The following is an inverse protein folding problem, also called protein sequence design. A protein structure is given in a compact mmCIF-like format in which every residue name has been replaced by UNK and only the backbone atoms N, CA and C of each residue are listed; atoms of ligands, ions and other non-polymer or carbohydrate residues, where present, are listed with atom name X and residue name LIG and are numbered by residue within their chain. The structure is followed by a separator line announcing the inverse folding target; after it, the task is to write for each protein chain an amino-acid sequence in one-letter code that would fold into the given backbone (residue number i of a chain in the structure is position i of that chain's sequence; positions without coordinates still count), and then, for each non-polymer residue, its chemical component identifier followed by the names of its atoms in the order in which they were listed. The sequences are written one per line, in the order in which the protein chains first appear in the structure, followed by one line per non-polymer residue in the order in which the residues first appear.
data_IF_735839859659
#
_entry.id   IF_735839859659
#
_cell.length_a   1.000
_cell.length_b   1.000
_cell.length_c   1.000
_cell.angle_alpha   90.00
_cell.angle_beta   90.00
_cell.angle_gamma   90.00
#
_symmetry.space_group_name_H-M   'P 1'
#
loop_
_entity.id
_entity.type
_entity.pdbx_description
1 polymer ?
#
# COMPACT_ATOMS: atom_id res chain seq x y z
N UNK A 1 -10.96 -6.51 -4.06
CA UNK A 1 -11.00 -5.48 -4.21
C UNK A 1 -10.93 -5.21 -5.75
N UNK A 2 -9.43 -5.36 -6.30
CA UNK A 2 -9.36 -5.36 -7.70
C UNK A 2 -9.82 -5.93 -8.58
N UNK A 3 -9.81 -7.30 -8.76
CA UNK A 3 -10.92 -8.17 -8.84
C UNK A 3 -12.22 -7.66 -9.06
N UNK A 4 -12.88 -7.04 -8.37
CA UNK A 4 -14.19 -6.69 -8.16
C UNK A 4 -14.98 -5.58 -8.94
N UNK A 5 -13.51 -4.86 -9.32
CA UNK A 5 -13.63 -3.44 -10.42
C UNK A 5 -14.17 -4.23 -11.94
N UNK A 6 -13.96 -5.72 -12.55
CA UNK A 6 -14.06 -6.07 -13.46
C UNK A 6 -13.57 -5.55 -14.72
N UNK A 7 -12.56 -4.68 -14.42
CA UNK A 7 -11.19 -4.80 -15.61
C UNK A 7 -10.27 -5.72 -15.32
N UNK A 8 -10.04 -7.29 -16.12
CA UNK A 8 -8.78 -7.89 -16.18
C UNK A 8 -7.64 -7.63 -15.97
N UNK A 9 -7.60 -6.52 -17.08
CA UNK A 9 -6.18 -5.72 -17.32
C UNK A 9 -5.39 -5.28 -16.30
N UNK A 10 -6.12 -4.55 -15.30
CA UNK A 10 -5.60 -3.70 -14.23
C UNK A 10 -5.96 -5.12 -12.80
N UNK A 11 -6.85 -6.37 -13.08
CA UNK A 11 -5.98 -7.60 -11.97
C UNK A 11 -5.33 -7.84 -12.30
N UNK A 12 -4.59 -8.37 -13.79
CA UNK A 12 -3.25 -8.76 -14.11
C UNK A 12 -2.14 -7.83 -13.85
N UNK A 13 -2.00 -6.65 -14.06
CA UNK A 13 -1.13 -5.76 -13.76
C UNK A 13 -0.62 -5.56 -11.87
N UNK A 14 -1.83 -5.45 -11.21
CA UNK A 14 -1.46 -5.55 -9.51
C UNK A 14 -1.25 -6.90 -9.37
N UNK A 15 -1.93 -8.05 -9.83
CA UNK A 15 -1.56 -9.31 -9.56
C UNK A 15 0.31 -9.43 -9.77
N UNK A 16 1.03 -8.87 -10.82
CA UNK A 16 2.34 -8.54 -10.71
C UNK A 16 2.96 -8.48 -9.79
N UNK A 17 2.24 -7.04 -9.71
CA UNK A 17 2.91 -5.84 -8.89
C UNK A 17 3.20 -6.52 -7.79
N UNK A 18 2.09 -6.86 -6.83
CA UNK A 18 1.81 -7.69 -5.60
C UNK A 18 2.59 -8.58 -5.49
N UNK A 19 3.18 -9.53 -6.40
CA UNK A 19 4.49 -10.93 -6.62
C UNK A 19 5.46 -9.85 -6.30
N UNK A 20 6.07 -9.25 -6.95
CA UNK A 20 7.17 -8.47 -6.81
C UNK A 20 7.67 -7.93 -5.22
N UNK A 21 6.54 -7.48 -4.60
CA UNK A 21 6.43 -7.04 -3.18
C UNK A 21 6.53 -7.84 -2.31
N UNK A 22 6.49 -9.39 -2.55
CA UNK A 22 6.48 -10.12 -1.47
C UNK A 22 7.25 -10.16 -0.44
N UNK A 23 8.52 -10.47 -1.07
CA UNK A 23 9.51 -10.66 -0.19
C UNK A 23 9.95 -9.30 0.43
N UNK A 24 9.63 -8.36 -0.51
CA UNK A 24 9.74 -6.92 0.57
C UNK A 24 8.98 -6.66 1.89
N UNK A 25 7.35 -7.11 1.64
CA UNK A 25 6.22 -6.73 2.75
C UNK A 25 6.82 -8.06 3.50
N UNK A 26 7.49 -9.13 3.40
CA UNK A 26 7.88 -10.09 4.30
C UNK A 26 9.15 -9.94 5.22
N UNK A 27 9.74 -9.01 4.79
CA UNK A 27 10.60 -8.23 5.81
C UNK A 27 10.58 -7.28 6.18
N UNK A 28 9.28 -6.39 6.32
CA UNK A 28 8.75 -5.14 6.86
C UNK A 28 7.87 -5.91 7.69
N UNK A 29 6.51 -6.56 7.62
CA UNK A 29 6.06 -6.23 8.30
C UNK A 29 5.85 -7.55 9.53
N UNK A 30 7.57 -7.38 10.05
CA UNK A 30 7.92 -8.50 11.18
C UNK A 30 8.05 -7.21 12.48
N UNK A 31 7.52 -5.74 12.16
CA UNK A 31 8.04 -5.01 13.02
C UNK A 31 6.46 -4.57 13.56
N UNK A 32 6.08 -5.17 14.74
CA UNK A 32 4.42 -4.07 15.52
C UNK A 32 3.93 -3.03 15.18
N UNK A 33 4.26 -2.47 15.06
CA UNK A 33 4.31 -0.88 15.16
C UNK A 33 3.54 -0.63 13.81
N UNK A 34 4.30 -1.40 12.53
CA UNK A 34 3.86 -0.93 11.21
C UNK A 34 2.43 -1.87 11.01
N UNK A 35 2.08 -2.72 11.50
CA UNK A 35 1.67 -3.56 11.25
C UNK A 35 0.04 -2.97 12.05
N UNK A 36 -0.54 -2.21 13.27
CA UNK A 36 -1.60 -1.35 13.26
C UNK A 36 -1.47 -0.25 12.46
N UNK A 37 -0.64 0.34 11.92
CA UNK A 37 -0.77 1.77 10.92
C UNK A 37 -1.79 0.93 9.46
N UNK A 38 -0.98 -0.15 8.74
CA UNK A 38 -1.47 -0.93 7.97
C UNK A 38 -2.44 -1.35 8.12
N UNK A 39 -3.21 -1.97 9.16
CA UNK A 39 -4.72 -2.31 9.23
C UNK A 39 -5.84 -1.18 9.21
N UNK A 40 -5.47 -0.07 10.49
CA UNK A 40 -6.30 1.48 10.13
C UNK A 40 -6.56 1.87 8.75
N UNK A 41 -5.47 1.94 7.81
CA UNK A 41 -5.25 2.42 6.42
C UNK A 41 -6.28 1.46 5.77
N UNK A 42 -5.84 0.29 5.84
CA UNK A 42 -6.76 -1.06 4.86
C UNK A 42 -8.45 -0.98 5.54
N UNK A 43 -8.97 -0.47 6.85
CA UNK A 43 -10.01 -0.60 7.37
C UNK A 43 -11.00 1.02 6.63
N UNK A 44 -9.90 1.92 6.53
CA UNK A 44 -10.52 3.04 6.05
C UNK A 44 -10.60 3.01 4.32
N UNK A 45 -9.66 2.12 3.98
CA UNK A 45 -10.24 2.14 2.48
C UNK A 45 -11.16 1.61 2.27
N UNK A 46 -11.43 0.10 3.00
CA UNK A 46 -12.55 -0.55 2.91
C UNK A 46 -14.49 0.11 3.25
N UNK A 47 -14.04 0.60 4.18
CA UNK A 47 -15.15 1.85 4.49
C UNK A 47 -15.56 2.91 3.23
N UNK A 48 -14.64 3.75 2.63
CA UNK A 48 -15.05 4.27 1.46
C UNK A 48 -15.07 3.06 0.38
N UNK A 49 -14.48 2.22 -0.01
CA UNK A 49 -15.56 1.85 -1.08
C UNK A 49 -16.85 0.74 -0.80
N UNK A 50 -17.12 0.79 0.37
CA UNK A 50 -18.89 -0.10 0.76
C UNK A 50 -19.66 1.52 0.62
N UNK A 51 -19.13 2.68 0.98
CA UNK A 51 -19.96 3.91 1.11
C UNK A 51 -19.86 4.06 0.02
N UNK A 52 -19.05 4.02 -1.52
CA UNK A 52 -19.30 4.83 -2.42
C UNK A 52 -18.80 5.26 -3.11
N UNK A 53 -17.74 5.99 -2.10
CA UNK A 53 -16.81 7.27 -2.34
C UNK A 53 -15.36 6.89 -3.10
N UNK A 54 -15.57 7.21 -4.80
CA UNK A 54 -14.71 6.41 -5.41
C UNK A 54 -13.27 7.48 -5.60
N UNK A 55 -13.72 8.78 -4.98
CA UNK A 55 -12.59 10.06 -4.72
C UNK A 55 -11.56 9.99 -3.63
N UNK A 56 -12.51 9.45 -2.02
CA UNK A 56 -12.18 8.73 -1.14
C UNK A 56 -11.20 7.82 -1.16
N UNK A 57 -12.00 6.63 -2.08
CA UNK A 57 -10.97 5.17 -1.97
C UNK A 57 -9.94 5.25 -2.74
N UNK A 58 -9.90 6.04 -4.03
CA UNK A 58 -8.93 6.33 -4.88
C UNK A 58 -7.55 7.50 -3.69
N UNK A 59 -8.08 8.24 -2.93
CA UNK A 59 -6.64 9.16 -2.26
C UNK A 59 -6.48 8.02 -1.24
N UNK A 60 -6.90 7.47 -0.68
CA UNK A 60 -6.69 6.97 0.55
C UNK A 60 -5.48 5.24 -0.28
N UNK A 61 -6.05 5.41 -1.11
CA UNK A 61 -5.12 3.81 -1.71
C UNK A 61 -3.95 4.55 -2.25
N UNK A 62 -3.69 5.10 -2.84
CA UNK A 62 -2.29 6.46 -3.44
C UNK A 62 -1.81 6.81 -1.63
N UNK A 63 -2.29 7.41 -0.74
CA UNK A 63 -1.75 7.30 0.52
C UNK A 63 -0.79 6.10 1.01
N UNK A 64 -2.08 5.12 1.31
CA UNK A 64 -1.31 3.58 2.09
C UNK A 64 -0.24 2.86 0.64
N UNK A 65 -0.32 3.33 -0.49
CA UNK A 65 1.21 2.69 -1.00
C UNK A 65 2.32 3.71 -0.81
N UNK A 66 2.08 4.75 -1.30
CA UNK A 66 2.98 6.20 -0.04
C UNK A 66 3.41 5.82 0.81
N UNK A 67 2.72 6.07 1.83
CA UNK A 67 3.37 5.30 2.83
C UNK A 67 4.11 3.70 3.20
N UNK A 68 3.45 3.06 2.32
CA UNK A 68 4.19 1.91 2.20
C UNK A 68 5.60 1.57 1.81
N UNK A 69 5.91 2.91 0.59
CA UNK A 69 7.08 3.18 -0.28
C UNK A 69 7.99 3.68 0.93
N UNK A 70 7.63 4.77 1.96
CA UNK A 70 8.32 5.19 2.81
C UNK A 70 9.31 4.37 3.57
N UNK A 71 8.47 3.17 3.67
CA UNK A 71 8.56 2.60 5.19
C UNK A 71 9.68 1.60 4.19
N UNK A 72 9.63 1.70 2.84
CA UNK A 72 10.37 0.50 2.08
C UNK A 72 12.02 1.12 1.24
N UNK A 73 11.98 2.26 1.67
CA UNK A 73 13.07 3.30 1.22
C UNK A 73 14.09 2.80 2.21
N UNK A 74 15.54 2.37 2.10
CA UNK A 74 16.57 2.84 3.17
C UNK A 74 16.72 4.24 3.35
N UNK A 75 16.74 4.22 5.12
CA UNK A 75 17.10 5.52 5.83
C UNK A 75 18.65 5.42 5.03
N UNK A 76 19.04 6.16 3.66
CA UNK A 76 19.91 6.55 3.61
C UNK A 76 20.54 7.66 4.42
N UNK A 77 22.08 7.27 5.01
CA UNK A 77 22.22 7.87 6.56
C UNK A 77 22.29 9.38 5.48
N UNK A 78 21.66 10.78 5.81
CA UNK A 78 22.54 11.56 5.56
C UNK A 78 23.66 12.19 4.82
N UNK A 79 24.15 11.80 4.05
CA UNK A 79 25.39 12.22 3.61
C UNK A 79 25.68 13.90 4.08
N UNK A 80 26.48 13.95 4.98
CA UNK A 80 26.89 15.57 5.20
C UNK A 80 28.08 15.12 4.85
N UNK A 81 27.73 16.40 3.63
CA UNK A 81 28.70 16.91 2.49
C UNK A 81 29.51 17.96 4.04
N UNK A 82 30.71 17.95 2.88
CA UNK A 82 31.47 18.25 3.77
C UNK A 82 31.78 20.01 3.57
#
# INVERSE_FOLDING_TARGET
IVEAAGNGKLAEAYRGVVQQLHLWRLKNLSQPVGMAASIAEHEAIARAVRDGDPAAAGRLLADHVGAARQRLEPQLPEEKEP
#
